data_IF_319194695549
#
_entry.id   IF_319194695549
#
_cell.length_a   1.000
_cell.length_b   1.000
_cell.length_c   1.000
_cell.angle_alpha   90.00
_cell.angle_beta   90.00
_cell.angle_gamma   90.00
#
_symmetry.space_group_name_H-M   'P 1'
#
loop_
_entity.id
_entity.type
_entity.pdbx_description
1 polymer ?
#
# COMPACT_ATOMS: atom_id res chain seq x y z
N UNK A 1 15.25 0.89 11.27
CA UNK A 1 13.80 1.29 11.27
C UNK A 1 12.94 0.38 11.50
N UNK A 2 12.12 0.61 13.09
CA UNK A 2 11.42 0.38 13.95
C UNK A 2 9.50 -0.07 13.11
N UNK A 3 9.47 -1.66 12.98
CA UNK A 3 7.52 -1.38 12.62
C UNK A 3 6.68 -2.12 13.60
N UNK A 4 5.80 -1.29 13.41
CA UNK A 4 4.72 -1.82 14.66
C UNK A 4 4.29 -2.93 14.20
N UNK A 5 4.22 -3.76 14.97
CA UNK A 5 3.63 -4.87 14.90
C UNK A 5 2.16 -5.62 14.41
N UNK A 6 1.39 -4.53 13.93
CA UNK A 6 -0.07 -4.64 14.01
C UNK A 6 -0.96 -5.11 12.66
N UNK A 7 -0.28 -5.92 12.02
CA UNK A 7 -0.74 -6.78 10.55
C UNK A 7 -1.29 -8.05 10.85
N UNK A 8 -0.75 -8.36 12.25
CA UNK A 8 -1.26 -9.97 12.69
C UNK A 8 -1.39 -10.02 14.11
N UNK A 9 -2.61 -10.68 14.63
CA UNK A 9 -2.81 -10.88 15.73
C UNK A 9 -2.74 -12.02 16.50
N UNK A 10 -2.66 -12.51 17.85
CA UNK A 10 -2.11 -13.54 18.51
C UNK A 10 -4.12 -14.64 18.33
N UNK A 11 -3.86 -15.77 18.16
CA UNK A 11 -4.72 -16.46 18.42
C UNK A 11 -5.71 -16.51 20.02
N UNK A 12 -5.00 -16.16 20.90
CA UNK A 12 -6.11 -15.66 21.89
C UNK A 12 -6.75 -14.37 21.99
N UNK A 13 -6.71 -13.36 21.04
CA UNK A 13 -7.34 -12.15 20.61
C UNK A 13 -8.83 -12.64 20.15
N UNK A 14 -8.64 -13.16 19.00
CA UNK A 14 -9.61 -13.81 18.04
C UNK A 14 -10.75 -14.70 19.40
N UNK A 15 -9.83 -15.38 19.72
CA UNK A 15 -10.70 -16.60 20.97
C UNK A 15 -11.30 -16.02 21.96
N UNK A 16 -11.10 -14.54 22.21
CA UNK A 16 -11.41 -13.53 23.32
C UNK A 16 -12.29 -12.96 22.79
N UNK A 17 -12.66 -12.43 21.42
CA UNK A 17 -13.08 -11.17 20.88
C UNK A 17 -13.06 -11.80 19.39
N UNK A 18 -14.35 -12.58 18.60
CA UNK A 18 -14.02 -13.48 17.38
C UNK A 18 -14.57 -11.78 16.37
N UNK A 19 -15.06 -10.86 16.72
CA UNK A 19 -15.54 -9.82 16.49
C UNK A 19 -14.58 -8.85 16.05
N UNK A 20 -13.13 -9.05 16.35
CA UNK A 20 -12.13 -8.37 15.96
C UNK A 20 -11.61 -8.71 14.24
N UNK A 21 -11.93 -10.11 13.80
CA UNK A 21 -11.61 -10.52 12.56
C UNK A 21 -12.55 -9.54 11.75
N UNK A 22 -12.09 -9.65 10.67
CA UNK A 22 -12.72 -8.43 9.30
C UNK A 22 -14.28 -9.45 9.33
N UNK A 23 -15.47 -8.83 9.33
CA UNK A 23 -16.84 -9.54 8.77
C UNK A 23 -16.92 -8.45 7.08
N UNK A 24 -16.95 -9.17 6.12
CA UNK A 24 -17.20 -8.68 4.88
C UNK A 24 -18.62 -8.78 4.10
N UNK A 25 -19.62 -8.45 5.00
CA UNK A 25 -20.68 -8.42 5.01
C UNK A 25 -21.43 -9.87 4.95
N UNK A 26 -20.57 -10.91 4.55
CA UNK A 26 -21.86 -12.32 4.24
C UNK A 26 -20.65 -13.02 5.43
N UNK A 27 -19.39 -13.26 5.85
CA UNK A 27 -18.93 -14.20 6.74
C UNK A 27 -17.75 -12.87 7.38
N UNK A 28 -17.40 -13.81 8.35
CA UNK A 28 -16.23 -13.49 9.16
C UNK A 28 -14.99 -14.48 8.77
N UNK A 29 -13.63 -13.44 8.64
CA UNK A 29 -12.77 -14.37 8.06
C UNK A 29 -12.01 -14.70 9.24
N UNK A 30 -11.53 -16.59 8.67
CA UNK A 30 -10.97 -17.30 9.93
C UNK A 30 -9.12 -16.81 10.39
N UNK A 31 -9.32 -16.94 11.52
CA UNK A 31 -7.60 -16.99 11.91
C UNK A 31 -7.05 -17.74 11.22
N UNK A 32 -5.43 -17.12 11.24
CA UNK A 32 -4.26 -17.54 10.46
C UNK A 32 -3.77 -16.89 9.48
N UNK A 33 -3.85 -16.33 9.32
CA UNK A 33 -3.34 -15.23 8.39
C UNK A 33 -2.91 -13.61 8.50
N UNK A 34 -2.06 -12.77 8.26
CA UNK A 34 -2.22 -12.12 8.41
C UNK A 34 -3.13 -10.61 7.87
N UNK A 35 -3.39 -9.61 8.21
CA UNK A 35 -4.31 -8.34 7.62
C UNK A 35 -5.34 -9.06 7.48
N UNK A 36 -6.10 -9.57 8.55
CA UNK A 36 -7.85 -10.35 8.51
C UNK A 36 -8.55 -9.69 9.99
N UNK A 37 -7.46 -8.73 10.85
CA UNK A 37 -8.67 -7.93 11.35
C UNK A 37 -9.17 -7.13 11.46
N UNK A 38 -10.67 -6.61 11.47
CA UNK A 38 -11.15 -5.36 11.50
C UNK A 38 -10.51 -3.87 12.19
N UNK A 39 -10.04 -3.21 11.55
CA UNK A 39 -9.13 -1.58 11.81
C UNK A 39 -10.02 -0.95 12.41
N UNK A 40 -10.98 -1.19 12.40
CA UNK A 40 -11.84 -0.19 13.48
C UNK A 40 -12.57 -0.63 14.77
N UNK A 41 -12.00 -2.09 14.71
CA UNK A 41 -12.87 -2.49 15.87
C UNK A 41 -11.79 -2.18 17.36
N UNK A 42 -12.61 -1.57 17.87
CA UNK A 42 -12.29 -0.82 19.22
C UNK A 42 -11.00 -1.76 20.60
N UNK A 43 -11.63 -2.97 20.22
CA UNK A 43 -10.91 -4.06 21.26
C UNK A 43 -9.38 -4.33 20.18
N UNK A 44 -9.54 -4.86 18.93
CA UNK A 44 -8.21 -4.67 18.38
C UNK A 44 -7.40 -3.33 18.25
N UNK A 45 -8.29 -2.16 18.22
CA UNK A 45 -7.27 -1.02 18.40
C UNK A 45 -6.93 -0.27 19.49
N UNK A 46 -7.32 -1.32 20.82
CA UNK A 46 -7.03 -1.07 22.18
C UNK A 46 -5.96 -1.86 22.67
N UNK A 47 -5.61 -3.04 21.92
CA UNK A 47 -4.61 -4.22 22.09
C UNK A 47 -3.39 -3.54 20.97
N UNK A 48 -3.72 -3.16 20.22
CA UNK A 48 -2.96 -2.31 18.83
C UNK A 48 -2.39 -1.30 19.91
N UNK A 49 -2.48 -0.32 20.51
CA UNK A 49 -1.70 0.78 20.83
C UNK A 49 -1.33 0.31 21.98
N UNK A 50 -2.03 -0.75 23.06
CA UNK A 50 -0.83 -1.11 24.08
C UNK A 50 0.60 -1.46 23.82
N UNK A 51 0.48 -2.54 22.47
CA UNK A 51 1.48 -3.05 22.10
C UNK A 51 2.37 -2.27 21.18
N UNK A 52 2.11 -1.03 20.17
CA UNK A 52 2.63 -0.13 20.11
C UNK A 52 3.33 1.10 21.33
N UNK A 53 2.63 1.65 22.14
CA UNK A 53 3.05 2.02 23.03
C UNK A 53 4.45 1.61 23.78
N UNK A 54 4.48 -0.07 23.95
CA UNK A 54 5.24 -0.52 24.57
C UNK A 54 6.21 -0.85 24.09
N UNK A 55 6.26 -0.99 22.91
CA UNK A 55 7.35 -1.01 21.59
C UNK A 55 8.18 0.25 21.47
N UNK A 56 7.34 1.55 21.40
CA UNK A 56 7.91 2.54 21.57
C UNK A 56 8.73 3.15 23.11
N UNK A 57 8.32 2.88 23.91
CA UNK A 57 8.65 2.86 24.99
C UNK A 57 10.28 2.26 25.27
N UNK A 58 10.52 1.52 24.82
CA UNK A 58 11.69 0.27 24.26
C UNK A 58 12.86 1.23 23.78
N UNK A 59 12.03 1.41 22.55
CA UNK A 59 12.78 2.10 21.31
C UNK A 59 12.89 3.21 20.54
N UNK A 60 12.24 4.35 21.04
CA UNK A 60 12.13 5.87 20.85
C UNK A 60 13.62 6.45 21.31
N UNK A 61 14.33 6.14 22.12
CA UNK A 61 15.67 6.79 22.65
C UNK A 61 16.76 5.88 22.03
N UNK A 62 16.72 4.88 21.19
CA UNK A 62 17.82 3.72 21.36
C UNK A 62 18.62 4.72 19.89
N UNK A 63 19.74 5.23 20.04
CA UNK A 63 20.32 5.89 18.98
C UNK A 63 20.54 5.23 17.69
N UNK A 64 20.88 3.96 17.57
CA UNK A 64 20.36 3.53 16.09
C UNK A 64 18.85 3.68 15.34
N UNK A 65 18.46 3.93 16.21
CA UNK A 65 16.72 3.95 15.81
C UNK A 65 16.29 5.03 15.08
N UNK A 66 16.38 4.88 13.65
CA UNK A 66 16.42 6.38 12.80
C UNK A 66 15.09 6.76 12.57
N UNK A 67 14.24 6.33 12.86
CA UNK A 67 12.65 5.77 12.40
C UNK A 67 11.63 4.74 12.51
N UNK A 68 10.66 4.72 12.77
CA UNK A 68 9.37 3.99 12.46
C UNK A 68 8.63 3.60 11.54
N UNK A 69 8.39 2.43 10.79
CA UNK A 69 7.26 2.28 9.59
C UNK A 69 6.14 1.46 10.82
N UNK A 70 5.04 2.54 10.67
CA UNK A 70 3.48 2.22 11.00
C UNK A 70 2.95 0.55 10.09
N UNK A 71 2.43 0.32 10.57
CA UNK A 71 1.41 -0.98 9.93
C UNK A 71 2.33 -2.07 8.95
N UNK A 72 2.10 -2.77 8.49
CA UNK A 72 2.29 -3.22 7.44
C UNK A 72 1.10 -3.71 5.46
N UNK A 73 2.11 -2.99 4.48
CA UNK A 73 0.76 -2.78 3.82
C UNK A 73 -0.92 -2.83 3.64
N UNK A 74 -0.64 -1.47 4.52
CA UNK A 74 -2.16 -1.75 5.43
C UNK A 74 -3.39 -1.51 4.30
N UNK A 75 -4.39 -2.22 4.44
CA UNK A 75 -5.72 -1.73 3.13
C UNK A 75 -6.80 -1.96 4.13
N UNK A 76 -8.12 -1.38 3.92
CA UNK A 76 -9.51 -1.45 4.74
C UNK A 76 -9.87 -3.63 4.64
N UNK A 77 -9.09 -4.15 3.95
CA UNK A 77 -9.57 -5.88 4.29
C UNK A 77 -10.38 -6.30 3.60
N UNK A 78 -11.45 -5.12 3.26
CA UNK A 78 -13.20 -5.22 2.62
C UNK A 78 -14.15 -5.41 3.84
N UNK A 79 -13.62 -4.72 5.26
CA UNK A 79 -14.61 -4.57 6.64
C UNK A 79 -15.73 -4.08 5.97
N UNK A 80 -16.80 -5.03 6.40
CA UNK A 80 -18.03 -4.34 6.14
C UNK A 80 -19.02 -4.74 7.84
N UNK A 81 -18.39 -4.38 8.71
CA UNK A 81 -19.03 -5.27 10.16
C UNK A 81 -19.94 -3.85 10.30
N UNK A 82 -21.07 -4.33 11.30
CA UNK A 82 -22.09 -3.34 11.78
C UNK A 82 -22.02 -1.96 12.17
N UNK A 83 -20.45 -2.16 12.69
CA UNK A 83 -19.57 -1.18 12.67
C UNK A 83 -19.61 0.06 12.12
N UNK A 84 -19.14 -0.71 10.65
CA UNK A 84 -18.21 -0.36 9.58
C UNK A 84 -19.76 0.38 8.86
N UNK A 85 -20.84 -0.18 8.93
CA UNK A 85 -22.02 0.09 8.22
C UNK A 85 -22.75 1.15 9.09
N UNK A 86 -22.71 1.14 10.33
CA UNK A 86 -23.24 2.29 11.05
C UNK A 86 -22.33 3.62 10.97
N UNK A 87 -20.87 3.66 10.55
CA UNK A 87 -20.19 4.73 10.54
C UNK A 87 -20.46 5.14 8.75
N UNK A 88 -20.62 4.48 7.99
CA UNK A 88 -21.19 4.57 6.68
C UNK A 88 -22.53 5.78 6.56
N UNK A 89 -23.14 5.88 7.15
CA UNK A 89 -24.40 5.89 7.38
C UNK A 89 -24.20 7.49 7.72
N UNK A 90 -23.36 7.54 8.91
CA UNK A 90 -23.18 8.33 9.96
C UNK A 90 -22.49 9.37 8.63
N UNK A 91 -21.47 8.91 8.37
CA UNK A 91 -20.71 9.65 7.16
C UNK A 91 -21.83 10.17 5.77
N UNK A 92 -22.70 9.42 5.26
CA UNK A 92 -23.45 9.82 4.31
C UNK A 92 -24.37 10.71 4.77
N UNK A 93 -24.80 10.55 5.87
CA UNK A 93 -25.21 12.17 6.80
C UNK A 93 -24.93 13.80 6.51
N UNK A 94 -23.17 13.39 6.80
CA UNK A 94 -22.44 14.48 7.14
C UNK A 94 -22.04 15.11 5.23
N UNK A 95 -22.11 14.15 4.78
CA UNK A 95 -22.32 14.28 3.16
C UNK A 95 -23.23 15.11 2.80
N UNK A 96 -24.37 14.38 2.93
CA UNK A 96 -25.99 14.84 1.99
C UNK A 96 -26.70 15.35 2.78
N UNK A 97 -26.62 15.27 3.93
CA UNK A 97 -27.47 16.37 5.19
C UNK A 97 -29.24 15.60 4.91
N UNK A 98 -29.21 15.25 4.24
CA UNK A 98 -30.96 14.73 3.90
C UNK A 98 -31.25 13.40 3.09
N UNK A 99 -31.85 12.59 3.48
CA UNK A 99 -31.96 11.35 2.63
C UNK A 99 -33.34 11.81 0.89
N UNK A 100 -33.50 12.77 0.60
CA UNK A 100 -33.71 13.35 -0.49
C UNK A 100 -32.72 13.52 -1.31
N UNK A 101 -31.72 14.36 -0.49
CA UNK A 101 -30.45 14.69 -1.46
C UNK A 101 -29.96 13.22 -1.74
N UNK A 102 -29.62 12.56 -0.82
CA UNK A 102 -29.02 11.20 -1.42
C UNK A 102 -29.62 10.27 -2.27
N UNK A 103 -30.76 10.26 -2.28
CA UNK A 103 -32.06 9.89 -3.13
C UNK A 103 -31.70 10.08 -4.52
N UNK A 104 -31.86 11.43 -4.68
CA UNK A 104 -31.81 12.63 -6.18
C UNK A 104 -30.42 12.27 -6.55
N UNK A 105 -29.47 12.25 -5.63
CA UNK A 105 -28.30 12.00 -6.20
C UNK A 105 -27.26 11.14 -6.66
N UNK A 106 -28.07 9.77 -5.94
CA UNK A 106 -27.43 8.11 -5.87
C UNK A 106 -28.70 7.53 -7.09
N UNK A 107 -29.91 8.80 -7.76
CA UNK A 107 -30.64 8.21 -8.34
C UNK A 107 -31.33 6.93 -7.74
N UNK A 108 -31.98 6.59 -6.70
CA UNK A 108 -32.10 5.60 -5.49
C UNK A 108 -33.52 5.49 -6.12
N UNK A 109 -34.53 6.23 -6.63
CA UNK A 109 -35.41 5.90 -7.18
C UNK A 109 -36.11 4.75 -7.90
N UNK A 110 -34.58 4.97 -8.69
CA UNK A 110 -35.25 3.35 -9.91
C UNK A 110 -34.44 2.43 -8.84
N UNK A 111 -35.84 0.84 -9.18
CA UNK A 111 -36.24 -0.25 -8.94
C UNK A 111 -36.45 0.39 -7.23
N UNK A 112 -37.31 1.03 -6.81
CA UNK A 112 -37.72 1.21 -5.31
C UNK A 112 -36.51 1.47 -4.36
N UNK A 113 -35.34 1.78 -4.53
CA UNK A 113 -34.52 1.82 -3.71
C UNK A 113 -34.07 2.96 -2.82
N UNK A 114 -35.37 3.94 -3.08
CA UNK A 114 -35.29 5.08 -2.37
C UNK A 114 -35.31 4.88 -0.70
N UNK A 115 -34.44 5.62 0.12
CA UNK A 115 -34.88 5.63 1.33
C UNK A 115 -35.40 6.71 1.79
N UNK A 116 -36.60 6.16 3.44
CA UNK A 116 -37.61 7.81 3.37
C UNK A 116 -37.05 8.12 4.52
N UNK A 117 -36.08 7.38 5.94
CA UNK A 117 -35.47 7.53 6.95
C UNK A 117 -33.97 6.98 6.91
N UNK A 118 -32.87 7.08 7.45
CA UNK A 118 -31.42 7.02 7.42
C UNK A 118 -31.65 5.52 8.47
N UNK A 119 -32.68 5.33 9.14
CA UNK A 119 -32.60 3.95 9.53
C UNK A 119 -32.74 3.16 9.01
N UNK A 120 -33.71 3.17 7.55
CA UNK A 120 -34.15 2.66 6.42
C UNK A 120 -33.26 2.13 5.08
N UNK A 121 -31.75 2.60 5.49
CA UNK A 121 -30.24 2.83 4.76
C UNK A 121 -29.97 0.84 4.51
N UNK A 122 -29.85 0.42 3.78
CA UNK A 122 -29.57 -0.79 3.71
C UNK A 122 -28.25 -1.18 3.54
N UNK A 123 -28.24 -2.98 4.15
CA UNK A 123 -27.10 -3.24 3.99
C UNK A 123 -26.18 -3.06 3.38
N UNK A 124 -24.73 -2.71 3.07
CA UNK A 124 -23.99 -2.46 1.79
C UNK A 124 -23.43 -3.73 1.21
N UNK A 125 -23.60 -4.79 2.04
CA UNK A 125 -23.12 -6.13 1.36
C UNK A 125 -24.48 -6.70 0.38
N UNK A 126 -25.06 -6.26 0.60
CA UNK A 126 -26.55 -6.36 -0.19
C UNK A 126 -26.63 -5.10 -1.16
N UNK A 127 -25.94 -4.58 -1.83
CA UNK A 127 -26.37 -3.20 -2.08
C UNK A 127 -26.16 -3.57 -3.40
N UNK A 128 -27.19 -3.48 -4.59
CA UNK A 128 -26.82 -3.44 -5.74
C UNK A 128 -26.71 -2.16 -6.78
N UNK A 129 -26.62 -1.05 -5.98
CA UNK A 129 -26.46 0.63 -6.61
C UNK A 129 -24.89 0.71 -6.65
N UNK A 130 -24.55 0.67 -7.75
CA UNK A 130 -23.02 0.87 -8.11
C UNK A 130 -22.56 2.46 -7.67
N UNK A 131 -23.28 3.45 -7.62
CA UNK A 131 -22.66 4.90 -6.81
C UNK A 131 -22.65 4.61 -5.55
N UNK A 132 -23.45 3.94 -5.03
CA UNK A 132 -23.72 3.63 -3.01
C UNK A 132 -22.48 2.91 -2.47
N UNK A 133 -22.24 1.48 -3.92
CA UNK A 133 -21.43 0.94 -3.82
C UNK A 133 -19.60 1.54 -4.10
N UNK A 134 -19.38 2.11 -4.81
CA UNK A 134 -18.33 3.24 -5.00
C UNK A 134 -17.39 3.86 -4.05
N UNK A 135 -19.17 4.89 -3.26
CA UNK A 135 -19.21 5.39 -2.25
C UNK A 135 -18.56 4.49 -1.15
N UNK A 136 -18.63 3.57 -0.87
CA UNK A 136 -18.53 2.95 0.06
C UNK A 136 -17.16 2.22 0.09
N UNK A 137 -16.98 1.95 -1.18
CA UNK A 137 -15.26 1.73 -1.06
C UNK A 137 -14.81 2.96 -1.11
N UNK A 138 -14.75 3.62 -1.03
CA UNK A 138 -13.98 5.37 -1.04
C UNK A 138 -14.21 5.64 0.51
N UNK A 139 -15.02 5.56 1.50
CA UNK A 139 -15.07 5.64 2.83
C UNK A 139 -14.11 4.15 3.33
N UNK A 140 -14.05 3.07 3.21
CA UNK A 140 -13.71 1.89 3.34
C UNK A 140 -11.85 2.10 3.22
N UNK A 141 -11.39 3.38 2.00
CA UNK A 141 -10.35 3.27 1.78
C UNK A 141 -9.75 4.26 3.09
N UNK A 142 -10.68 4.92 3.24
CA UNK A 142 -10.34 6.51 4.10
C UNK A 142 -10.48 6.06 5.74
N UNK A 143 -11.00 4.81 5.60
CA UNK A 143 -10.38 3.98 7.31
C UNK A 143 -9.21 3.51 7.32
N UNK A 144 -8.57 3.02 6.06
CA UNK A 144 -7.75 2.41 5.79
C UNK A 144 -6.50 3.80 6.45
N UNK A 145 -6.67 4.85 5.89
CA UNK A 145 -5.98 6.03 5.55
C UNK A 145 -6.30 6.52 7.08
N UNK A 146 -7.26 6.92 7.75
CA UNK A 146 -7.74 7.31 8.99
C UNK A 146 -6.49 6.19 10.15
N UNK A 147 -6.86 5.02 10.04
CA UNK A 147 -6.11 4.19 11.03
C UNK A 147 -4.00 4.23 10.82
N UNK A 148 -4.02 4.72 9.66
CA UNK A 148 -2.74 5.08 9.67
C UNK A 148 -2.17 6.29 9.99
N UNK A 149 -2.74 7.28 9.89
CA UNK A 149 -3.20 8.94 10.92
C UNK A 149 -3.03 8.53 12.29
N UNK A 150 -3.40 7.45 12.89
CA UNK A 150 -4.18 6.76 14.36
C UNK A 150 -2.67 6.80 15.01
N UNK A 151 -2.17 6.00 14.09
CA UNK A 151 -0.67 5.01 14.47
C UNK A 151 0.17 5.68 14.21
N UNK A 152 0.09 6.96 13.76
CA UNK A 152 1.40 8.05 13.44
C UNK A 152 1.31 8.43 14.55
N UNK A 153 -0.21 8.83 15.00
CA UNK A 153 -0.36 10.19 16.19
C UNK A 153 0.48 9.24 17.25
N UNK A 154 0.44 8.04 17.42
CA UNK A 154 0.95 7.13 18.40
C UNK A 154 2.25 7.53 18.60
N UNK A 155 2.93 6.96 17.26
CA UNK A 155 4.46 7.08 17.10
C UNK A 155 5.14 8.88 17.26
N UNK A 156 4.71 9.60 17.31
CA UNK A 156 4.75 10.90 17.47
C UNK A 156 5.15 11.38 19.34
N UNK A 157 4.22 10.90 19.53
CA UNK A 157 4.16 11.33 21.36
C UNK A 157 5.43 10.53 22.34
N UNK A 158 6.17 9.59 21.55
CA UNK A 158 7.33 8.85 21.40
C UNK A 158 8.40 8.99 20.87
N UNK A 159 8.12 9.18 19.49
CA UNK A 159 9.74 9.43 18.37
C UNK A 159 10.69 11.17 19.34
N UNK A 160 11.82 10.87 18.81
CA UNK A 160 12.67 11.85 18.54
C UNK A 160 12.67 13.08 17.49
N UNK A 161 13.03 14.39 17.79
CA UNK A 161 12.45 14.53 16.44
C UNK A 161 13.13 14.41 15.07
N UNK A 162 14.67 13.93 15.80
CA UNK A 162 15.45 13.73 13.85
C UNK A 162 14.64 12.35 13.37
N UNK A 163 13.53 11.33 14.17
CA UNK A 163 13.47 10.29 13.53
C UNK A 163 12.07 10.53 12.87
N UNK A 164 12.16 10.00 11.68
CA UNK A 164 11.30 9.91 10.81
C UNK A 164 9.71 8.79 11.07
N UNK A 165 8.84 9.44 10.49
CA UNK A 165 7.43 8.13 10.08
C UNK A 165 7.07 7.48 8.81
N UNK A 166 7.10 6.52 8.26
CA UNK A 166 6.94 5.68 6.93
C UNK A 166 6.02 4.79 7.14
N UNK A 167 5.80 4.51 5.88
CA UNK A 167 4.57 3.08 5.48
C UNK A 167 5.45 2.55 4.03
N UNK A 168 5.58 1.09 3.96
CA UNK A 168 5.43 0.73 2.82
C UNK A 168 4.08 0.31 2.18
N UNK A 169 3.61 1.39 1.27
CA UNK A 169 2.87 1.55 0.55
C UNK A 169 3.07 0.66 -0.68
N UNK A 170 2.47 -0.67 -0.89
CA UNK A 170 1.88 -1.80 -2.05
C UNK A 170 1.10 -1.52 -3.08
N UNK A 171 1.23 -2.28 -4.04
CA UNK A 171 1.01 -2.18 -5.49
C UNK A 171 -0.67 -2.74 -5.61
N UNK A 172 -1.52 -3.02 -6.58
CA UNK A 172 -2.54 -3.81 -7.51
C UNK A 172 -1.60 -4.94 -8.23
N UNK A 173 -0.95 -5.79 -7.65
CA UNK A 173 -0.33 -7.09 -8.28
C UNK A 173 -0.83 -7.89 -9.16
N UNK A 174 -1.16 -7.42 -10.32
CA UNK A 174 -1.38 -8.98 -11.25
C UNK A 174 -0.54 -8.07 -13.15
N UNK A 175 -1.06 -8.98 -13.54
CA UNK A 175 -0.76 -8.67 -14.98
C UNK A 175 -1.53 -7.73 -15.83
N UNK A 176 -1.12 -6.55 -16.11
CA UNK A 176 -1.49 -5.47 -17.25
C UNK A 176 -0.82 -5.47 -17.95
N UNK A 177 -1.85 -5.13 -19.25
CA UNK A 177 -1.28 -4.97 -20.70
C UNK A 177 -0.84 -6.87 -21.51
N UNK A 178 -0.75 -5.94 -22.93
CA UNK A 178 -0.56 -7.52 -23.44
C UNK A 178 0.69 -8.10 -23.53
N UNK A 179 1.55 -7.19 -23.27
CA UNK A 179 3.38 -7.61 -23.47
C UNK A 179 4.03 -8.08 -22.17
N UNK A 180 3.36 -7.73 -20.85
CA UNK A 180 4.21 -7.89 -19.46
C UNK A 180 4.84 -8.94 -19.28
N UNK A 181 6.20 -9.33 -19.20
CA UNK A 181 6.82 -10.04 -18.59
C UNK A 181 5.85 -11.29 -18.36
N UNK A 182 6.72 -12.58 -18.75
CA UNK A 182 6.31 -13.95 -19.07
C UNK A 182 5.91 -14.60 -18.15
N UNK A 183 6.35 -13.88 -16.91
CA UNK A 183 5.38 -14.82 -15.40
C UNK A 183 4.48 -13.82 -14.70
N UNK A 184 3.59 -12.92 -15.51
CA UNK A 184 2.54 -11.90 -15.27
C UNK A 184 2.36 -10.91 -14.26
N UNK A 185 3.82 -10.45 -13.75
CA UNK A 185 4.00 -9.69 -12.48
C UNK A 185 3.97 -8.37 -12.57
N UNK A 186 3.25 -7.17 -12.58
CA UNK A 186 3.00 -5.83 -12.51
C UNK A 186 2.73 -5.17 -11.92
N UNK A 187 2.27 -3.81 -12.18
CA UNK A 187 1.80 -2.65 -11.15
C UNK A 187 0.73 -2.29 -11.62
N UNK A 188 0.08 -2.16 -10.59
CA UNK A 188 -1.27 -1.67 -10.78
C UNK A 188 -1.57 0.27 -9.54
N UNK A 189 -2.61 0.73 -9.55
CA UNK A 189 -2.97 1.56 -8.70
C UNK A 189 -4.15 0.66 -7.81
N UNK A 190 -3.44 0.66 -6.25
CA UNK A 190 -4.20 -0.29 -5.23
C UNK A 190 -5.38 0.34 -4.78
N UNK A 191 -6.02 -0.72 -5.19
CA UNK A 191 -8.02 -0.51 -5.43
C UNK A 191 -8.40 -0.22 -3.41
N UNK A 192 -7.75 -0.61 -2.48
CA UNK A 192 -7.70 -1.08 -0.83
C UNK A 192 -7.55 0.28 -0.32
N UNK A 193 -6.68 1.11 -0.65
CA UNK A 193 -6.37 2.48 -0.11
C UNK A 193 -6.00 3.16 -1.01
N UNK A 194 -6.12 4.54 -0.68
CA UNK A 194 -5.85 5.88 -1.85
C UNK A 194 -4.40 6.28 -0.98
N UNK A 195 -3.24 6.31 -1.78
CA UNK A 195 -1.86 6.25 -1.34
C UNK A 195 -1.77 7.61 -0.98
N UNK A 196 -2.35 8.81 -1.22
CA UNK A 196 -2.66 10.20 -1.18
C UNK A 196 -3.00 10.54 0.02
N UNK A 197 -4.19 9.82 0.47
CA UNK A 197 -5.13 10.47 1.58
C UNK A 197 -3.49 9.56 3.14
N UNK A 198 -3.32 8.73 2.55
CA UNK A 198 -2.76 7.47 3.53
C UNK A 198 -1.27 8.24 3.56
N UNK A 199 -0.71 8.95 2.88
CA UNK A 199 0.56 9.76 3.01
C UNK A 199 0.58 10.71 4.31
N UNK A 200 -0.76 11.26 4.12
CA UNK A 200 -0.84 12.36 5.17
C UNK A 200 0.12 11.85 6.64
N UNK A 201 -0.08 10.51 7.04
CA UNK A 201 0.36 9.76 8.13
C UNK A 201 1.65 9.65 8.10
N UNK A 202 2.47 9.99 7.19
CA UNK A 202 3.64 10.07 6.93
C UNK A 202 5.01 10.90 6.91
N UNK A 203 5.87 10.83 7.36
CA UNK A 203 7.03 11.94 6.86
C UNK A 203 7.80 11.76 6.07
N UNK A 204 7.81 10.52 5.07
CA UNK A 204 9.29 10.05 4.23
C UNK A 204 7.57 9.11 3.22
N UNK A 205 7.75 9.21 2.41
CA UNK A 205 6.91 7.79 1.99
C UNK A 205 7.89 6.73 1.54
N UNK A 206 7.36 5.15 2.01
CA UNK A 206 7.85 4.10 1.82
C UNK A 206 7.18 3.50 1.17
N UNK A 207 7.87 2.16 0.80
CA UNK A 207 6.66 1.46 -0.73
C UNK A 207 8.16 -0.04 -0.29
N UNK A 208 7.01 -0.92 -1.45
CA UNK A 208 7.57 -1.85 -1.00
C UNK A 208 7.38 -2.62 -3.13
N UNK A 209 8.77 -2.22 -3.52
CA UNK A 209 8.16 -2.54 -5.04
C UNK A 209 8.94 -3.73 -5.17
N UNK A 210 8.38 -4.65 -5.21
CA UNK A 210 9.37 -6.16 -6.01
C UNK A 210 8.44 -6.64 -7.79
N UNK A 211 9.89 -7.26 -8.22
CA UNK A 211 9.81 -6.77 -9.91
C UNK A 211 10.60 -7.73 -10.53
N UNK A 212 9.74 -8.21 -11.20
CA UNK A 212 10.36 -9.29 -12.47
C UNK A 212 11.87 -9.59 -11.80
N UNK A 213 12.64 -10.37 -12.25
CA UNK A 213 14.33 -10.73 -12.41
C UNK A 213 14.74 -11.62 -14.08
N UNK A 214 15.76 -11.92 -14.16
CA UNK A 214 16.16 -12.49 -14.97
C UNK A 214 15.82 -11.80 -16.49
N UNK A 215 15.21 -12.67 -17.20
CA UNK A 215 14.87 -11.84 -18.89
C UNK A 215 13.45 -10.93 -18.42
N UNK A 216 12.66 -11.02 -17.59
CA UNK A 216 11.38 -10.62 -17.28
C UNK A 216 11.53 -9.24 -16.80
N UNK A 217 13.12 -8.53 -16.39
CA UNK A 217 13.23 -7.44 -15.79
C UNK A 217 13.02 -6.40 -17.12
N UNK A 218 12.14 -5.53 -17.23
CA UNK A 218 11.92 -4.34 -18.19
C UNK A 218 12.36 -2.70 -17.45
N UNK A 219 12.02 -2.64 -16.35
CA UNK A 219 12.74 -1.66 -15.45
C UNK A 219 11.35 -0.87 -15.39
N UNK A 220 10.15 -1.28 -15.92
CA UNK A 220 8.80 -0.25 -15.87
C UNK A 220 8.82 -0.42 -14.42
N UNK A 221 8.04 -1.37 -13.78
CA UNK A 221 7.77 -1.82 -12.05
C UNK A 221 8.49 -0.71 -11.28
N UNK A 222 9.88 -0.89 -11.48
CA UNK A 222 10.33 -0.28 -10.68
C UNK A 222 10.07 1.22 -11.38
N UNK A 223 10.27 1.71 -12.14
CA UNK A 223 9.82 3.48 -12.85
C UNK A 223 8.54 3.33 -12.52
N UNK A 224 7.42 2.85 -12.60
CA UNK A 224 5.98 2.92 -12.01
C UNK A 224 6.10 3.26 -10.53
N UNK A 225 6.34 2.38 -9.89
CA UNK A 225 6.19 2.40 -8.40
C UNK A 225 7.47 3.54 -7.57
N UNK A 226 8.17 3.83 -8.46
CA UNK A 226 8.94 5.29 -7.69
C UNK A 226 8.03 6.72 -8.50
N UNK A 227 8.08 6.15 -9.64
CA UNK A 227 7.26 7.62 -9.76
C UNK A 227 5.51 7.84 -9.21
N UNK A 228 5.10 6.59 -8.55
CA UNK A 228 3.84 6.69 -7.81
C UNK A 228 4.09 7.30 -6.35
N UNK A 229 5.23 6.71 -5.76
CA UNK A 229 5.11 7.03 -4.53
C UNK A 229 6.10 8.11 -4.29
N UNK A 230 6.93 8.85 -5.10
CA UNK A 230 7.72 10.44 -4.76
C UNK A 230 6.67 11.32 -4.67
N UNK A 231 6.03 11.25 -6.09
CA UNK A 231 4.82 12.25 -6.05
C UNK A 231 3.93 12.42 -5.04
N UNK A 232 3.70 11.44 -4.11
CA UNK A 232 2.83 11.76 -2.79
C UNK A 232 3.22 12.78 -1.52
N UNK A 233 4.80 12.86 -1.70
CA UNK A 233 5.32 14.40 -1.04
C UNK A 233 6.48 14.68 -1.68
N UNK A 234 6.20 14.61 -2.98
CA UNK A 234 7.22 15.68 -3.89
C UNK A 234 8.70 15.19 -3.25
N UNK A 235 9.14 14.59 -2.77
CA UNK A 235 10.27 14.38 -2.56
C UNK A 235 11.22 13.01 -2.49
N UNK A 236 12.12 12.40 -1.57
CA UNK A 236 12.86 11.49 -1.80
C UNK A 236 11.95 10.41 -1.25
N UNK A 237 11.80 8.83 -1.76
CA UNK A 237 11.28 8.25 -0.90
C UNK A 237 12.14 6.73 -0.27
N UNK A 238 11.28 6.04 0.62
CA UNK A 238 12.12 4.78 0.76
C UNK A 238 11.87 3.71 0.43
N UNK A 239 12.77 2.40 -0.45
CA UNK A 239 12.12 1.28 -0.35
C UNK A 239 12.01 0.49 0.19
N UNK A 240 11.20 -0.17 1.24
CA UNK A 240 11.02 -0.38 2.12
C UNK A 240 11.15 -2.19 1.78
N UNK A 241 10.53 -2.63 0.88
CA UNK A 241 11.02 -3.74 0.90
C UNK A 241 11.27 -4.14 -0.94
N UNK A 242 12.16 -4.88 -1.54
CA UNK A 242 12.26 -5.25 -2.79
C UNK A 242 13.03 -6.97 -2.43
N UNK A 243 12.67 -7.49 -3.55
CA UNK A 243 13.61 -9.02 -3.38
C UNK A 243 15.39 -8.84 -3.29
N UNK A 244 15.85 -9.47 -3.03
CA UNK A 244 16.99 -9.93 -2.63
C UNK A 244 17.43 -11.17 -3.47
N UNK A 245 16.81 -12.13 -3.73
CA UNK A 245 16.88 -12.84 -4.57
C UNK A 245 15.41 -13.39 -4.71
N UNK A 246 14.07 -13.16 -3.80
CA UNK A 246 12.69 -13.43 -4.05
C UNK A 246 12.72 -14.85 -3.72
N UNK A 247 11.12 -15.11 -4.25
CA UNK A 247 11.04 -16.53 -4.33
C UNK A 247 11.00 -17.30 -5.39
N UNK A 248 10.71 -18.55 -5.74
CA UNK A 248 11.06 -19.69 -6.70
C UNK A 248 11.39 -19.00 -8.06
N UNK A 249 11.04 -18.35 -8.91
CA UNK A 249 11.71 -18.13 -10.14
C UNK A 249 12.59 -16.97 -10.20
N UNK A 250 12.67 -16.05 -8.95
CA UNK A 250 13.08 -14.50 -9.26
C UNK A 250 14.76 -14.66 -8.75
N UNK A 251 15.41 -15.23 -8.95
CA UNK A 251 16.85 -15.36 -8.73
C UNK A 251 17.76 -14.21 -10.11
N UNK A 252 18.06 -13.13 -9.20
CA UNK A 252 18.58 -12.34 -10.06
C UNK A 252 20.17 -12.82 -11.13
N UNK A 253 20.29 -12.41 -12.16
CA UNK A 253 21.73 -12.78 -12.84
C UNK A 253 22.82 -11.62 -12.44
N UNK A 254 23.95 -12.31 -12.35
CA UNK A 254 24.90 -11.13 -12.07
C UNK A 254 24.90 -9.69 -12.42
N UNK A 255 24.99 -8.52 -11.80
CA UNK A 255 24.77 -7.43 -12.24
C UNK A 255 23.39 -6.90 -11.58
N UNK A 256 22.45 -7.70 -11.70
CA UNK A 256 21.04 -7.42 -11.64
C UNK A 256 20.76 -6.81 -10.39
N UNK A 257 21.29 -7.27 -9.79
CA UNK A 257 20.95 -6.68 -8.03
C UNK A 257 21.42 -5.13 -8.01
N UNK A 258 22.56 -4.93 -8.43
CA UNK A 258 23.03 -3.52 -8.43
C UNK A 258 22.44 -3.03 -9.55
N UNK A 259 21.81 -3.02 -10.86
CA UNK A 259 21.16 -2.26 -11.40
C UNK A 259 19.80 -2.18 -10.91
N UNK A 260 18.90 -2.71 -10.36
CA UNK A 260 18.01 -3.05 -9.43
C UNK A 260 17.99 -1.51 -8.42
N UNK A 261 18.96 -1.90 -7.83
CA UNK A 261 19.41 -0.52 -6.64
C UNK A 261 19.58 0.60 -7.18
N UNK A 262 20.33 0.41 -8.53
CA UNK A 262 20.81 2.34 -9.37
C UNK A 262 19.22 3.13 -9.78
N UNK A 263 18.53 1.71 -10.40
CA UNK A 263 17.37 1.89 -10.88
C UNK A 263 16.11 2.62 -9.91
N UNK A 264 16.07 1.98 -8.88
CA UNK A 264 15.56 2.83 -7.57
C UNK A 264 15.79 3.84 -7.14
N UNK A 265 17.58 4.28 -7.45
CA UNK A 265 17.88 5.18 -6.97
C UNK A 265 17.81 6.28 -8.09
N UNK A 266 17.84 6.07 -9.71
CA UNK A 266 17.19 6.62 -10.25
C UNK A 266 15.89 7.33 -10.47
N UNK A 267 15.02 6.73 -9.54
CA UNK A 267 13.72 6.77 -9.79
C UNK A 267 13.44 7.68 -8.73
N UNK A 268 14.15 8.41 -8.13
CA UNK A 268 14.45 8.86 -6.60
C UNK A 268 13.99 8.41 -5.00
N UNK A 269 14.51 7.20 -5.21
CA UNK A 269 14.78 6.68 -3.76
C UNK A 269 15.80 7.10 -3.29
N UNK A 270 15.83 7.28 -1.53
CA UNK A 270 16.79 7.83 -0.67
C UNK A 270 17.46 6.56 -0.42
N UNK A 271 16.89 5.68 -0.45
CA UNK A 271 17.28 4.11 0.61
C UNK A 271 16.64 3.07 -0.06
N UNK A 272 17.21 1.80 0.05
CA UNK A 272 16.78 0.79 -0.54
C UNK A 272 16.71 -0.17 0.52
N UNK A 273 15.95 -1.24 1.11
CA UNK A 273 16.02 -2.23 1.77
C UNK A 273 15.76 -3.73 1.23
N UNK A 274 16.12 -4.63 1.70
CA UNK A 274 15.97 -6.00 0.93
C UNK A 274 14.84 -6.99 1.82
N UNK A 275 14.00 -7.61 1.34
CA UNK A 275 13.54 -8.76 1.93
C UNK A 275 13.94 -10.21 1.39
N UNK A 276 14.78 -10.45 2.30
CA UNK A 276 14.99 -10.04 3.61
C UNK A 276 16.30 -10.56 3.95
N UNK A 277 17.44 -10.37 5.23
CA UNK A 277 18.61 -10.13 5.33
C UNK A 277 18.77 -12.11 5.47
N UNK A 278 18.52 -12.69 5.63
CA UNK A 278 18.21 -14.29 5.40
C UNK A 278 16.86 -15.16 4.76
N UNK A 279 17.66 -16.51 4.36
CA UNK A 279 16.88 -16.61 3.77
C UNK A 279 15.55 -17.60 4.47
N UNK A 280 14.42 -17.30 4.97
CA UNK A 280 13.44 -17.65 5.50
C UNK A 280 13.27 -19.17 6.05
N UNK A 281 13.21 -19.58 7.29
CA UNK A 281 13.00 -20.78 7.59
C UNK A 281 11.62 -21.63 8.00
N UNK A 282 11.20 -20.28 8.62
CA UNK A 282 9.59 -21.00 9.07
C UNK A 282 8.66 -20.22 8.70
N UNK A 283 6.95 -20.06 8.94
CA UNK A 283 6.56 -19.82 8.94
C UNK A 283 5.96 -19.69 7.19
N UNK A 284 4.75 -18.75 7.09
CA UNK A 284 4.19 -18.97 5.70
C UNK A 284 5.01 -18.81 4.43
N UNK A 285 6.16 -18.03 4.82
CA UNK A 285 7.14 -17.39 3.66
C UNK A 285 8.28 -18.49 3.50
N UNK A 286 8.29 -19.67 4.31
CA UNK A 286 9.25 -20.50 4.77
C UNK A 286 10.31 -20.69 3.38
N UNK A 287 10.26 -20.64 2.01
CA UNK A 287 11.25 -20.63 1.25
C UNK A 287 11.34 -19.45 0.59
N UNK A 288 11.38 -18.05 1.12
CA UNK A 288 11.43 -16.87 0.40
C UNK A 288 13.23 -16.87 0.78
N UNK A 289 13.50 -16.08 -0.59
CA UNK A 289 15.17 -15.95 -0.41
C UNK A 289 15.43 -14.63 0.11
N UNK A 290 16.29 -14.52 0.97
CA UNK A 290 17.06 -13.49 1.20
C UNK A 290 18.23 -13.13 0.70
N UNK A 291 19.16 -11.99 1.30
CA UNK A 291 20.96 -11.76 1.04
C UNK A 291 21.51 -13.05 1.02
N UNK A 292 20.87 -13.30 2.65
CA UNK A 292 21.87 -14.75 2.58
C UNK A 292 21.46 -15.84 2.54
N UNK A 293 21.73 -17.44 1.86
CA UNK A 293 21.35 -18.39 1.98
C UNK A 293 20.21 -18.98 3.00
N UNK A 294 19.55 -20.15 2.88
CA UNK A 294 18.87 -20.65 4.06
C UNK A 294 20.34 -21.44 4.68
N UNK A 295 21.31 -21.68 4.46
CA UNK A 295 22.10 -22.39 5.66
C UNK A 295 23.44 -21.14 6.18
N UNK A 296 22.82 -19.79 5.95
CA UNK A 296 22.89 -18.65 6.59
C UNK A 296 24.61 -18.15 6.07
N UNK A 297 25.16 -19.07 4.97
CA UNK A 297 26.48 -18.47 4.06
C UNK A 297 25.94 -17.68 3.06
N UNK A 298 27.24 -16.87 2.78
CA UNK A 298 27.15 -15.82 1.76
C UNK A 298 26.99 -16.63 0.47
N UNK A 299 26.69 -15.45 -0.64
CA UNK A 299 26.32 -15.98 -2.18
C UNK A 299 26.42 -14.70 -2.91
N UNK A 300 26.16 -15.38 -4.28
CA UNK A 300 26.89 -14.08 -5.27
C UNK A 300 25.76 -13.12 -5.01
N UNK A 301 24.54 -12.97 -4.24
CA UNK A 301 23.82 -11.84 -4.16
C UNK A 301 23.87 -11.24 -2.96
N UNK A 302 24.72 -12.14 -1.79
CA UNK A 302 25.33 -11.29 -0.73
C UNK A 302 26.58 -10.37 -1.09
N UNK A 303 27.21 -11.06 -2.08
CA UNK A 303 28.53 -9.86 -2.28
C UNK A 303 28.43 -8.99 -3.49
N UNK A 304 27.37 -9.08 -4.46
CA UNK A 304 26.35 -7.35 -5.20
C UNK A 304 26.11 -6.77 -4.30
N UNK A 305 25.35 -7.16 -3.41
CA UNK A 305 24.35 -6.17 -2.48
C UNK A 305 25.70 -5.53 -1.71
N UNK A 306 26.76 -5.95 -0.90
CA UNK A 306 27.77 -5.21 -0.29
C UNK A 306 28.80 -4.25 -1.67
N UNK A 307 28.84 -4.78 -2.54
CA UNK A 307 29.42 -4.28 -4.08
C UNK A 307 28.70 -2.61 -3.99
N UNK A 308 27.32 -3.29 -4.13
CA UNK A 308 26.48 -1.70 -4.48
C UNK A 308 26.37 -0.96 -3.07
N UNK A 309 26.43 -1.63 -1.79
CA UNK A 309 26.33 -0.93 -0.44
C UNK A 309 28.15 -0.17 -0.72
N UNK A 310 28.99 -0.27 -0.92
CA UNK A 310 30.13 0.39 -0.85
C UNK A 310 30.52 1.24 -2.25
N UNK A 311 29.56 1.04 -3.14
CA UNK A 311 29.46 2.14 -4.29
C UNK A 311 28.39 3.55 -3.76
N UNK A 312 27.46 3.33 -3.41
CA UNK A 312 26.46 4.13 -2.34
C UNK A 312 27.20 5.15 -1.72
N UNK A 313 28.34 4.37 -0.53
CA UNK A 313 28.95 5.10 0.67
C UNK A 313 29.91 5.60 -0.04
N UNK A 314 30.62 5.69 -1.85
CA UNK A 314 31.45 6.86 -1.97
C UNK A 314 30.68 7.75 -2.77
N UNK A 315 29.38 7.64 -3.55
CA UNK A 315 29.13 8.88 -3.77
C UNK A 315 28.18 9.97 -3.13
N UNK A 316 28.21 9.01 -2.22
CA UNK A 316 27.57 9.88 -0.45
C UNK A 316 26.47 10.70 -0.57
N UNK A 317 26.26 12.00 0.15
CA UNK A 317 24.42 12.56 -0.33
C UNK A 317 24.48 12.95 -1.49
N UNK A 318 25.51 13.31 -2.21
CA UNK A 318 25.75 13.89 -3.99
C UNK A 318 24.07 13.19 -4.91
N UNK A 319 24.55 11.60 -4.26
CA UNK A 319 23.07 11.00 -4.97
C UNK A 319 21.54 10.98 -4.39
N UNK A 320 21.77 11.48 -3.03
CA UNK A 320 20.67 11.04 -2.44
C UNK A 320 19.54 11.89 -2.44
N UNK A 321 19.94 13.46 -3.33
CA UNK A 321 19.38 14.52 -3.33
C UNK A 321 18.78 15.08 -4.80
N UNK A 322 18.56 13.68 -5.52
CA UNK A 322 18.38 13.80 -6.89
C UNK A 322 16.93 14.31 -6.76
N UNK A 323 16.44 15.46 -7.63
CA UNK A 323 14.99 15.66 -7.68
C UNK A 323 14.65 15.25 -9.20
N UNK A 324 13.37 15.19 -9.16
CA UNK A 324 13.51 15.01 -11.00
C UNK A 324 12.08 15.92 -11.00
N UNK A 325 12.14 16.70 -11.76
CA UNK A 325 11.08 17.51 -13.06
C UNK A 325 10.46 17.56 -13.91
N UNK A 326 9.18 17.02 -13.87
CA UNK A 326 8.59 16.24 -15.19
C UNK A 326 7.51 17.22 -15.71
N UNK A 327 7.17 17.45 -16.96
CA UNK A 327 6.29 17.78 -17.71
C UNK A 327 4.81 17.59 -17.94
N UNK A 328 5.71 15.96 -17.82
CA UNK A 328 4.20 15.46 -17.95
C UNK A 328 3.76 14.47 -16.57
N UNK A 329 1.78 14.92 -16.47
CA UNK A 329 2.17 13.25 -15.38
C UNK A 329 0.29 12.55 -15.98
N UNK A 330 0.60 11.48 -15.11
CA UNK A 330 -0.57 10.51 -15.51
C UNK A 330 -1.32 10.67 -14.04
N UNK A 331 -2.96 10.89 -14.37
CA UNK A 331 -3.69 11.13 -13.10
C UNK A 331 -4.37 9.90 -12.83
N UNK A 332 -4.28 9.29 -11.54
CA UNK A 332 -5.19 8.24 -11.24
C UNK A 332 -6.05 8.57 -10.39
N UNK A 333 -7.54 8.05 -10.33
CA UNK A 333 -8.53 8.32 -9.73
C UNK A 333 -9.15 7.11 -8.70
N UNK A 334 -8.76 6.61 -7.83
CA UNK A 334 -9.67 5.36 -7.32
C UNK A 334 -10.69 5.39 -7.41
N UNK A 335 -11.97 6.74 -7.27
CA UNK A 335 -12.89 6.15 -7.81
C UNK A 335 -13.65 5.30 -8.79
N UNK A 336 -12.77 6.57 -9.56
CA UNK A 336 -12.75 5.71 -11.10
C UNK A 336 -12.60 4.44 -11.12
N UNK A 337 -11.17 3.88 -10.58
CA UNK A 337 -10.69 2.34 -10.20
C UNK A 337 -11.85 1.47 -9.85
N UNK A 338 -12.66 2.25 -8.75
CA UNK A 338 -13.85 1.48 -8.21
C UNK A 338 -15.10 1.31 -9.34
N UNK A 339 -15.51 2.52 -10.10
CA UNK A 339 -16.54 2.99 -11.14
C UNK A 339 -16.28 1.44 -11.67
N UNK A 340 -15.10 1.67 -12.44
CA UNK A 340 -14.99 0.64 -13.50
C UNK A 340 -14.75 -0.93 -12.83
N UNK A 341 -14.36 -1.31 -11.92
CA UNK A 341 -14.90 -2.79 -11.60
C UNK A 341 -15.76 -3.28 -10.94
N UNK A 342 -17.35 -2.16 -10.47
CA UNK A 342 -18.68 -2.27 -10.72
C UNK A 342 -19.00 -2.44 -11.47
N UNK A 343 -18.57 -1.71 -13.03
CA UNK A 343 -19.29 -2.07 -13.77
C UNK A 343 -18.49 -1.92 -15.46
N UNK A 344 -17.73 -3.01 -15.53
CA UNK A 344 -16.06 -2.87 -16.44
C UNK A 344 -17.24 -2.79 -17.97
N UNK A 345 -15.87 -1.82 -18.81
CA UNK A 345 -16.82 -1.41 -19.94
C UNK A 345 -16.52 -3.33 -21.06
N UNK A 346 -15.26 -3.66 -20.78
CA UNK A 346 -15.02 -4.87 -21.44
C UNK A 346 -14.50 -6.12 -20.19
N UNK A 347 -14.70 -7.28 -20.11
CA UNK A 347 -14.36 -8.15 -18.59
C UNK A 347 -13.34 -8.64 -18.91
N UNK A 348 -12.23 -8.31 -19.78
CA UNK A 348 -10.60 -8.54 -20.13
C UNK A 348 -9.65 -7.22 -19.23
N UNK A 349 -10.67 -5.78 -19.26
CA UNK A 349 -10.26 -4.67 -19.60
C UNK A 349 -10.48 -4.25 -17.82
N UNK A 350 -9.36 -3.85 -17.06
CA UNK A 350 -9.25 -3.17 -16.06
C UNK A 350 -8.76 -1.40 -16.15
N UNK A 351 -9.18 -0.75 -14.87
CA UNK A 351 -8.90 0.45 -14.71
C UNK A 351 -6.81 0.58 -15.08
N UNK A 352 -6.65 -0.72 -14.55
CA UNK A 352 -5.07 -0.59 -14.56
C UNK A 352 -4.50 -0.46 -15.35
N UNK A 353 -5.34 -1.61 -16.64
CA UNK A 353 -4.76 -1.88 -17.81
C UNK A 353 -4.32 -0.69 -18.65
N UNK A 354 -5.43 0.50 -18.38
CA UNK A 354 -5.55 1.61 -18.86
C UNK A 354 -4.24 2.47 -18.39
N UNK A 355 -4.11 2.54 -17.33
CA UNK A 355 -3.23 3.37 -16.08
C UNK A 355 -1.88 2.65 -17.38
N UNK A 356 -1.77 1.45 -17.46
CA UNK A 356 -0.38 0.83 -17.58
C UNK A 356 -0.15 1.34 -18.78
N UNK A 357 -1.16 1.31 -20.14
CA UNK A 357 -0.68 1.37 -21.61
C UNK A 357 -0.55 3.28 -21.30
N UNK A 358 -0.92 4.13 -20.72
CA UNK A 358 -0.45 5.10 -20.63
C UNK A 358 1.13 5.47 -20.21
N UNK A 359 1.05 5.06 -19.13
CA UNK A 359 2.47 4.82 -18.12
C UNK A 359 3.50 4.30 -19.20
N UNK A 360 3.32 3.14 -19.49
CA UNK A 360 4.21 2.20 -20.08
C UNK A 360 4.73 2.75 -21.60
N UNK A 361 3.90 2.96 -22.23
CA UNK A 361 4.41 4.06 -23.28
C UNK A 361 5.36 5.26 -23.61
N UNK A 362 4.50 6.21 -22.13
CA UNK A 362 5.82 7.47 -21.85
C UNK A 362 7.24 6.61 -21.58
N UNK A 363 7.21 5.44 -20.56
CA UNK A 363 8.28 4.80 -20.46
C UNK A 363 8.97 4.26 -21.57
N UNK A 364 8.85 4.37 -22.55
CA UNK A 364 8.91 3.54 -23.88
C UNK A 364 9.86 4.59 -24.64
N UNK A 365 9.11 5.73 -24.94
CA UNK A 365 9.48 7.02 -25.19
C UNK A 365 10.80 7.50 -24.57
N UNK A 366 10.68 7.38 -23.27
CA UNK A 366 11.85 7.99 -23.06
C UNK A 366 11.19 9.44 -22.16
N UNK A 367 10.01 9.42 -21.84
CA UNK A 367 9.59 10.51 -21.64
C UNK A 367 9.07 10.55 -19.70
N UNK A 368 10.14 10.72 -18.98
CA UNK A 368 9.61 10.95 -17.32
C UNK A 368 8.40 11.48 -17.12
N UNK A 369 7.48 11.07 -16.21
CA UNK A 369 6.29 11.48 -15.93
C UNK A 369 5.75 11.32 -14.24
N UNK A 370 4.72 12.00 -13.66
CA UNK A 370 4.41 11.99 -12.17
C UNK A 370 3.32 11.42 -12.42
N UNK A 371 3.12 10.24 -11.12
CA UNK A 371 1.85 9.66 -11.22
C UNK A 371 1.22 10.85 -10.09
N UNK A 372 -0.10 11.19 -10.06
CA UNK A 372 -0.64 12.22 -9.38
C UNK A 372 -2.13 11.65 -9.08
N UNK A 373 -2.19 11.34 -7.72
CA UNK A 373 -3.87 11.50 -7.57
C UNK A 373 -4.41 12.97 -7.88
N UNK A 374 -6.13 12.73 -8.29
CA UNK A 374 -6.91 13.94 -8.70
C UNK A 374 -6.77 14.56 -7.72
N UNK A 375 -6.50 14.62 -6.46
CA UNK A 375 -6.89 15.66 -5.86
C UNK A 375 -5.92 16.69 -5.64
N UNK A 376 -4.35 16.00 -5.75
CA UNK A 376 -3.25 16.75 -5.99
C UNK A 376 -3.40 17.94 -7.38
N UNK A 377 -3.93 18.05 -8.48
CA UNK A 377 -4.29 19.00 -9.54
C UNK A 377 -4.63 20.31 -8.55
N UNK A 378 -5.00 20.36 -7.66
CA UNK A 378 -5.50 21.58 -6.88
C UNK A 378 -4.06 22.11 -6.10
N UNK A 379 -3.28 20.99 -6.15
CA UNK A 379 -2.15 21.57 -5.32
C UNK A 379 -0.93 22.03 -6.15
N UNK A 380 -0.73 21.40 -7.17
CA UNK A 380 0.10 21.28 -8.35
C UNK A 380 0.03 22.71 -9.82
#
# INVERSE_FOLDING_TARGET
>A
IIGTPTYAIPSWLEKKCPEVMVFDGYSRKKYGKRQIMDIVHPVFRKCAENVICKLLEHTANVSCVIGFQIDNETKHYGTASPQVQRMFVEYLKTKFHTTEQLNEVFGLRYWSNSISDWSDFPDMAGCIHGGLACEFAKFQRSLAAEYLVWQSELVKKYKRQDQFITHNFDFEWKKFGADIAQDGYSYGVQPDINHYEASKAVTIAGTDIYHPTQDGLTGAEIGFGGDSIRTLKDDAYIVLECQAQAFKYWTPYPGQLRLHGYSHLASGAAGVLYWNWHSIHDGYETYWKGVLSHDLSTNPVYEEAGEFGREIARFGRETLCISRKNQVAVVIDNQSLSSFNWFPIDKDLSYNDVVRWMYDCLYEMNISCDIIDIHQLEEK
#
